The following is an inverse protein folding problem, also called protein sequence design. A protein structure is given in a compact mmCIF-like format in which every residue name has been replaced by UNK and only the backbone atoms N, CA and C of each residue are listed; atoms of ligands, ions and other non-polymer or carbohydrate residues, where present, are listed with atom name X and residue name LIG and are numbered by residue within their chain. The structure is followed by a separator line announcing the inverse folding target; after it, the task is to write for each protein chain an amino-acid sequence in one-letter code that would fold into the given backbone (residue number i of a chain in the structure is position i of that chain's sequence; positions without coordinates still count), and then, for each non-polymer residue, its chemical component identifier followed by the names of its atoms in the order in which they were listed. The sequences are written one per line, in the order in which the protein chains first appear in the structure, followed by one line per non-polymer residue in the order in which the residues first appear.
data_IF_314361563434
#
_entry.id   IF_314361563434
#
_cell.length_a   1.000
_cell.length_b   1.000
_cell.length_c   1.000
_cell.angle_alpha   90.00
_cell.angle_beta   90.00
_cell.angle_gamma   90.00
#
_symmetry.space_group_name_H-M   'P 1'
#
loop_
_entity.id
_entity.type
_entity.pdbx_description
1 polymer ?
#
# COMPACT_ATOMS: atom_id res chain seq x y z
N UNK A 1 -25.52 3.79 -31.10
CA UNK A 1 -24.26 4.48 -30.76
C UNK A 1 -23.26 3.02 -30.73
N UNK A 2 -22.90 2.87 -32.04
CA UNK A 2 -21.99 2.10 -31.99
C UNK A 2 -20.19 2.18 -31.60
N UNK A 3 -19.88 1.33 -31.54
CA UNK A 3 -18.62 0.94 -31.19
C UNK A 3 -17.30 1.53 -31.26
N UNK A 4 -16.92 2.67 -30.52
CA UNK A 4 -15.97 3.63 -30.41
C UNK A 4 -14.73 2.73 -29.70
N UNK A 5 -14.46 1.48 -29.81
CA UNK A 5 -13.27 0.84 -28.82
C UNK A 5 -11.74 1.02 -29.58
N UNK A 6 -11.30 2.21 -29.49
CA UNK A 6 -9.74 2.42 -29.88
C UNK A 6 -8.59 1.69 -29.22
N UNK A 7 -9.16 0.64 -28.48
CA UNK A 7 -7.77 0.44 -27.23
C UNK A 7 -8.08 -1.20 -26.71
N UNK A 8 -7.56 -1.93 -27.44
CA UNK A 8 -7.39 -3.40 -26.79
C UNK A 8 -7.58 -3.59 -25.86
N UNK A 9 -7.06 -2.94 -24.52
CA UNK A 9 -7.05 -2.78 -23.38
C UNK A 9 -8.62 -2.37 -22.45
N UNK A 10 -9.36 -1.77 -23.30
CA UNK A 10 -10.99 -1.51 -22.68
C UNK A 10 -12.00 -2.41 -23.35
N UNK A 11 -11.44 -3.46 -24.21
CA UNK A 11 -12.03 -4.35 -24.54
C UNK A 11 -12.56 -5.63 -23.77
N UNK A 12 -11.34 -5.50 -23.05
CA UNK A 12 -11.82 -6.84 -22.39
C UNK A 12 -12.31 -6.37 -20.97
N UNK A 13 -12.16 -5.37 -20.36
CA UNK A 13 -12.92 -4.49 -18.73
C UNK A 13 -14.23 -5.02 -19.45
N UNK A 14 -14.71 -4.40 -20.85
CA UNK A 14 -16.73 -4.59 -20.86
C UNK A 14 -17.06 -5.74 -21.14
N UNK A 15 -16.17 -6.57 -21.18
CA UNK A 15 -16.91 -7.94 -21.15
C UNK A 15 -16.44 -9.32 -20.20
N UNK A 16 -16.14 -8.26 -19.25
CA UNK A 16 -15.45 -8.90 -17.94
C UNK A 16 -17.12 -8.16 -17.17
N UNK A 17 -17.47 -6.94 -17.22
CA UNK A 17 -18.85 -6.45 -16.80
C UNK A 17 -20.42 -7.11 -16.46
N UNK A 18 -20.70 -6.96 -15.84
CA UNK A 18 -22.07 -7.77 -15.57
C UNK A 18 -22.90 -6.95 -16.53
N UNK A 19 -22.71 -5.79 -17.07
CA UNK A 19 -23.53 -5.09 -17.89
C UNK A 19 -25.04 -4.91 -17.21
N UNK A 20 -25.81 -4.39 -16.28
CA UNK A 20 -27.23 -4.25 -15.74
C UNK A 20 -27.49 -3.20 -16.30
N UNK A 21 -26.96 -2.29 -17.04
CA UNK A 21 -27.63 -1.83 -18.06
C UNK A 21 -28.09 -1.91 -19.51
N UNK A 22 -27.58 -3.42 -19.45
CA UNK A 22 -27.86 -4.54 -20.59
C UNK A 22 -29.27 -4.76 -20.57
N UNK A 23 -29.91 -4.89 -19.12
CA UNK A 23 -30.87 -5.70 -18.78
C UNK A 23 -30.63 -7.41 -18.73
N UNK A 24 -29.51 -7.52 -18.68
CA UNK A 24 -29.03 -8.97 -19.22
C UNK A 24 -28.73 -9.79 -16.94
N UNK A 25 -28.94 -8.94 -16.32
CA UNK A 25 -28.92 -9.44 -15.15
C UNK A 25 -31.10 -9.13 -14.53
N UNK A 26 -31.11 -9.45 -13.02
CA UNK A 26 -32.33 -8.88 -12.83
C UNK A 26 -31.52 -8.36 -11.69
N UNK A 27 -32.62 -7.72 -11.15
CA UNK A 27 -32.82 -6.61 -9.75
C UNK A 27 -31.82 -7.45 -8.85
N UNK A 28 -32.50 -8.40 -8.27
CA UNK A 28 -31.93 -9.44 -7.27
C UNK A 28 -30.83 -10.28 -7.60
N UNK A 29 -30.00 -10.28 -8.98
CA UNK A 29 -29.09 -10.69 -9.10
C UNK A 29 -27.70 -9.62 -8.88
N UNK A 30 -28.14 -8.52 -9.29
CA UNK A 30 -27.71 -7.31 -9.23
C UNK A 30 -27.12 -6.87 -7.70
N UNK A 31 -28.26 -7.27 -6.69
CA UNK A 31 -28.44 -6.87 -5.28
C UNK A 31 -27.48 -7.53 -4.59
N UNK A 32 -27.57 -8.97 -5.19
CA UNK A 32 -26.74 -9.97 -4.64
C UNK A 32 -25.19 -9.89 -4.62
N UNK A 33 -25.13 -9.21 -5.83
CA UNK A 33 -23.68 -9.20 -6.52
C UNK A 33 -23.17 -7.61 -5.41
N UNK A 34 -23.96 -7.16 -5.60
CA UNK A 34 -23.59 -5.23 -4.46
C UNK A 34 -23.39 -5.84 -3.31
N UNK A 35 -23.90 -6.65 -2.73
CA UNK A 35 -24.25 -7.14 -1.53
C UNK A 35 -22.92 -7.96 -0.74
N UNK A 36 -22.60 -8.95 -1.66
CA UNK A 36 -21.36 -10.09 -1.42
C UNK A 36 -19.65 -8.73 -1.89
N UNK A 37 -19.66 -8.05 -2.87
CA UNK A 37 -18.73 -6.55 -2.50
C UNK A 37 -18.58 -5.77 -1.57
N UNK A 38 -19.75 -5.70 -0.57
CA UNK A 38 -19.95 -4.85 0.43
C UNK A 38 -19.82 -5.94 1.59
N UNK A 39 -19.76 -6.43 1.67
CA UNK A 39 -19.30 -7.74 2.42
C UNK A 39 -17.99 -7.67 2.34
N UNK A 40 -17.04 -8.09 1.32
CA UNK A 40 -15.69 -8.10 0.92
C UNK A 40 -15.11 -7.16 1.37
N UNK A 41 -15.62 -5.73 1.07
CA UNK A 41 -14.74 -4.85 1.33
C UNK A 41 -14.78 -4.20 2.69
N UNK A 42 -15.92 -4.55 3.79
CA UNK A 42 -15.92 -4.61 5.33
C UNK A 42 -14.89 -5.61 6.15
N UNK A 43 -14.20 -6.59 5.26
CA UNK A 43 -13.45 -7.07 5.36
C UNK A 43 -13.88 -8.66 5.90
N UNK A 44 -15.27 -9.30 5.40
CA UNK A 44 -15.72 -10.49 5.53
C UNK A 44 -14.96 -11.44 4.96
N UNK A 45 -14.02 -11.36 3.84
CA UNK A 45 -13.18 -12.18 3.09
C UNK A 45 -13.32 -13.90 3.39
N UNK A 46 -13.34 -13.98 4.66
CA UNK A 46 -13.01 -15.21 5.03
C UNK A 46 -14.67 -15.65 5.16
N UNK A 47 -15.41 -14.87 5.30
CA UNK A 47 -16.99 -15.17 5.19
C UNK A 47 -17.72 -15.32 3.55
N UNK A 48 -16.66 -14.28 3.06
CA UNK A 48 -17.50 -14.18 1.28
C UNK A 48 -17.13 -15.92 1.06
N UNK A 49 -15.67 -16.09 0.99
CA UNK A 49 -15.19 -17.24 0.96
C UNK A 49 -15.93 -18.80 1.02
N UNK A 50 -16.61 -18.10 2.72
CA UNK A 50 -17.40 -19.58 2.75
C UNK A 50 -18.76 -20.24 2.50
N UNK A 51 -19.35 -18.26 1.49
CA UNK A 51 -20.47 -18.60 1.61
C UNK A 51 -20.88 -18.99 -0.07
N UNK A 52 -19.47 -18.07 -0.65
CA UNK A 52 -19.76 -18.13 -2.16
C UNK A 52 -19.22 -20.10 -1.96
N UNK A 53 -18.43 -20.54 -1.09
CA UNK A 53 -18.05 -22.21 -1.75
C UNK A 53 -19.76 -23.25 -1.39
N UNK A 54 -20.23 -22.21 -0.42
CA UNK A 54 -21.66 -23.14 -0.15
C UNK A 54 -22.55 -22.89 -1.35
N UNK A 55 -22.63 -22.27 -1.77
CA UNK A 55 -23.37 -21.67 -3.01
C UNK A 55 -22.76 -22.62 -4.38
N UNK A 56 -21.73 -22.61 -4.27
CA UNK A 56 -20.83 -23.67 -5.12
C UNK A 56 -21.30 -25.16 -5.08
N UNK A 57 -20.81 -25.56 -4.11
CA UNK A 57 -21.18 -27.16 -3.77
C UNK A 57 -22.96 -27.11 -3.84
N UNK A 58 -24.03 -26.54 -3.24
CA UNK A 58 -25.55 -26.79 -3.74
C UNK A 58 -25.79 -26.52 -4.97
N UNK A 59 -24.83 -25.57 -6.05
CA UNK A 59 -25.38 -25.51 -7.37
C UNK A 59 -24.63 -26.92 -8.14
N UNK A 60 -23.50 -27.29 -7.74
CA UNK A 60 -23.87 -28.36 -7.88
C UNK A 60 -23.85 -29.87 -7.53
N UNK A 61 -24.68 -30.39 -6.38
CA UNK A 61 -25.88 -30.83 -6.23
C UNK A 61 -26.71 -30.50 -7.17
N UNK A 62 -27.49 -29.42 -7.24
CA UNK A 62 -28.82 -29.30 -8.40
C UNK A 62 -28.20 -29.75 -9.91
N UNK A 63 -27.05 -29.97 -9.83
CA UNK A 63 -26.33 -30.06 -11.50
C UNK A 63 -26.14 -28.92 -12.03
N UNK A 64 -26.41 -27.98 -11.58
CA UNK A 64 -26.14 -26.60 -12.01
C UNK A 64 -24.46 -26.54 -12.55
N UNK A 65 -23.49 -27.03 -13.48
CA UNK A 65 -22.34 -26.99 -13.44
C UNK A 65 -21.82 -25.78 -13.71
N UNK A 66 -22.24 -25.23 -14.15
CA UNK A 66 -21.61 -24.08 -15.36
C UNK A 66 -22.01 -23.13 -14.33
N UNK A 67 -22.82 -22.86 -13.29
CA UNK A 67 -23.36 -21.81 -12.07
C UNK A 67 -22.34 -22.57 -11.18
N UNK A 68 -21.57 -23.52 -10.80
CA UNK A 68 -20.51 -24.03 -9.91
C UNK A 68 -19.53 -23.70 -10.50
N UNK A 69 -19.01 -23.97 -11.81
CA UNK A 69 -17.77 -23.34 -12.24
C UNK A 69 -17.78 -21.61 -11.94
N UNK A 70 -18.65 -20.63 -12.50
CA UNK A 70 -18.30 -19.74 -12.31
C UNK A 70 -18.26 -19.20 -10.76
N UNK A 71 -18.78 -19.68 -9.76
CA UNK A 71 -18.43 -19.15 -8.87
C UNK A 71 -17.16 -20.45 -8.18
N UNK A 72 -16.64 -21.42 -8.60
CA UNK A 72 -15.38 -21.65 -8.27
C UNK A 72 -13.99 -20.47 -8.91
N UNK A 73 -14.25 -20.11 -10.12
CA UNK A 73 -13.51 -19.34 -10.31
C UNK A 73 -13.57 -17.78 -10.16
N UNK A 74 -14.26 -17.39 -9.28
CA UNK A 74 -14.64 -15.88 -8.59
C UNK A 74 -14.30 -16.11 -7.14
N UNK A 75 -14.07 -17.56 -6.27
CA UNK A 75 -13.47 -17.76 -5.01
C UNK A 75 -12.23 -18.16 -5.53
N UNK A 76 -11.44 -18.50 -6.27
CA UNK A 76 -10.09 -18.83 -7.02
C UNK A 76 -9.49 -17.30 -7.10
N UNK A 77 -10.69 -16.33 -7.89
CA UNK A 77 -9.74 -15.15 -8.53
C UNK A 77 -9.56 -14.35 -6.57
N UNK A 78 -10.87 -14.13 -5.67
CA UNK A 78 -10.40 -13.82 -4.48
C UNK A 78 -9.34 -14.07 -3.82
N UNK A 79 -9.14 -15.34 -3.53
CA UNK A 79 -8.28 -16.11 -3.37
C UNK A 79 -7.21 -15.42 -3.84
N UNK A 80 -6.56 -15.08 -4.90
CA UNK A 80 -5.55 -15.24 -5.67
C UNK A 80 -5.33 -13.55 -5.35
N UNK A 81 -6.18 -13.24 -5.13
CA UNK A 81 -6.35 -11.91 -4.14
C UNK A 81 -5.79 -11.37 -2.92
N UNK A 82 -6.22 -12.56 -2.30
CA UNK A 82 -5.74 -12.53 -1.05
C UNK A 82 -4.33 -12.77 -0.84
N UNK A 83 -3.89 -13.71 -1.50
CA UNK A 83 -2.34 -14.36 -2.01
C UNK A 83 -1.23 -13.62 -2.09
N UNK A 84 -1.90 -12.17 -2.90
CA UNK A 84 -0.70 -11.22 -3.14
C UNK A 84 -0.96 -10.09 -2.12
N UNK A 85 -1.99 -10.14 -1.85
CA UNK A 85 -2.27 -9.57 0.21
C UNK A 85 -1.66 -10.55 0.86
N UNK A 86 -0.59 -11.67 0.97
CA UNK A 86 0.57 -11.27 1.69
C UNK A 86 0.79 -10.55 3.18
N UNK A 87 -0.06 -9.32 3.15
CA UNK A 87 0.26 -8.66 4.36
C UNK A 87 -0.18 -9.84 5.67
N UNK A 88 -0.10 -10.45 6.08
CA UNK A 88 0.38 -10.89 7.48
C UNK A 88 -1.00 -10.31 8.42
N UNK A 89 -1.31 -11.73 8.39
CA UNK A 89 -2.37 -11.74 9.83
C UNK A 89 -1.66 -11.66 10.91
N UNK A 90 -1.58 -10.25 11.26
CA UNK A 90 -0.24 -10.09 12.37
C UNK A 90 -1.57 -10.25 13.56
N UNK A 91 -0.69 -10.13 14.59
CA UNK A 91 -0.98 -10.49 16.09
C UNK A 91 -1.37 -9.33 16.52
N UNK A 92 -0.79 -7.99 16.13
CA UNK A 92 -1.03 -6.82 16.11
C UNK A 92 -1.98 -6.10 15.65
N UNK A 93 -3.09 -5.90 15.88
CA UNK A 93 -4.02 -5.08 15.10
C UNK A 93 -3.96 -3.85 14.28
N UNK A 94 -3.46 -3.12 15.09
CA UNK A 94 -3.05 -1.85 14.70
C UNK A 94 -1.30 -1.27 15.09
N UNK A 95 -1.06 -0.85 14.06
CA UNK A 95 0.66 -0.23 13.99
C UNK A 95 0.59 0.60 13.04
N UNK A 96 2.06 1.12 13.01
CA UNK A 96 2.85 2.01 11.95
C UNK A 96 4.14 0.94 12.14
N UNK A 97 4.87 0.77 11.01
CA UNK A 97 5.82 0.43 11.19
C UNK A 97 7.05 1.61 9.98
N UNK A 98 7.84 2.10 10.61
CA UNK A 98 8.70 2.88 9.95
C UNK A 98 9.94 2.27 9.84
N UNK A 99 10.71 2.87 8.61
CA UNK A 99 12.11 2.01 8.07
C UNK A 99 13.02 3.68 7.51
N UNK A 100 13.98 3.62 7.57
CA UNK A 100 15.02 4.50 6.90
C UNK A 100 15.83 3.67 6.38
N UNK A 101 15.98 4.13 4.73
CA UNK A 101 16.90 4.33 3.33
C UNK A 101 17.78 5.44 3.33
N UNK A 102 18.78 5.35 3.29
CA UNK A 102 19.42 5.69 3.14
C UNK A 102 21.03 5.86 2.17
N UNK A 103 21.73 6.86 1.46
CA UNK A 103 22.86 7.25 0.63
C UNK A 103 23.80 8.33 1.04
N UNK A 104 24.23 8.39 0.26
CA UNK A 104 25.45 9.72 0.35
C UNK A 104 24.69 10.78 -0.09
N UNK A 105 23.46 10.97 -0.79
CA UNK A 105 22.87 12.10 -1.20
C UNK A 105 21.65 11.85 -0.99
N UNK A 106 20.68 11.48 -0.31
CA UNK A 106 19.44 11.55 0.02
C UNK A 106 18.67 10.37 0.76
N UNK A 107 17.79 10.34 1.54
CA UNK A 107 17.34 9.37 2.31
C UNK A 107 15.85 9.56 1.80
N UNK A 108 15.51 7.83 2.22
CA UNK A 108 13.87 7.71 1.91
C UNK A 108 13.19 7.91 3.46
N UNK A 109 12.08 8.23 4.03
CA UNK A 109 11.19 7.34 5.17
C UNK A 109 10.43 6.71 4.33
N UNK A 110 9.84 5.64 4.27
CA UNK A 110 8.50 4.47 4.59
C UNK A 110 8.24 4.42 5.62
N UNK A 111 6.85 4.95 5.60
CA UNK A 111 6.09 4.15 7.02
C UNK A 111 4.46 3.43 6.43
N UNK A 112 4.76 2.43 6.92
CA UNK A 112 3.51 1.24 6.51
C UNK A 112 2.58 1.38 7.43
N UNK A 113 1.03 1.64 7.23
CA UNK A 113 -0.06 1.71 8.34
C UNK A 113 -0.91 0.53 8.38
N UNK A 114 -1.26 -0.13 9.48
CA UNK A 114 -1.73 -1.36 9.72
C UNK A 114 -2.94 -1.66 10.49
N UNK A 115 -4.08 -1.42 10.12
CA UNK A 115 -5.42 -1.52 10.79
C UNK A 115 -5.80 -3.29 10.96
N UNK A 116 -6.60 -3.20 11.81
CA UNK A 116 -7.13 -4.75 12.20
C UNK A 116 -6.36 -5.41 11.13
N UNK A 117 -4.68 -6.16 11.61
CA UNK A 117 -3.70 -6.32 11.09
C UNK A 117 -3.35 -6.57 9.33
N UNK A 118 -4.35 -5.51 8.47
CA UNK A 118 -3.83 -5.65 7.08
C UNK A 118 -3.39 -4.19 7.29
N UNK A 119 -2.60 -3.88 6.22
CA UNK A 119 -2.02 -3.29 5.68
C UNK A 119 -2.91 -2.19 4.76
N UNK A 120 -3.18 -0.48 5.19
CA UNK A 120 -4.70 0.47 4.89
C UNK A 120 -3.87 1.19 3.84
N UNK A 121 -2.40 1.71 4.23
CA UNK A 121 -1.94 3.34 3.71
C UNK A 121 -0.48 2.81 3.83
N UNK A 122 0.50 3.41 2.79
CA UNK A 122 1.48 3.61 3.21
C UNK A 122 2.08 5.11 2.11
N UNK A 123 3.06 5.61 3.07
CA UNK A 123 3.49 6.72 2.63
C UNK A 123 5.47 7.09 2.62
N UNK A 124 5.56 7.55 1.96
CA UNK A 124 7.29 7.68 2.39
C UNK A 124 6.99 9.40 1.87
N UNK A 125 8.87 9.56 2.56
CA UNK A 125 9.02 11.00 2.39
C UNK A 125 10.20 11.33 2.10
N UNK A 126 10.81 11.77 1.00
CA UNK A 126 12.15 11.56 0.78
C UNK A 126 13.03 13.08 1.49
N UNK A 127 14.26 12.60 2.37
CA UNK A 127 14.86 13.99 3.49
C UNK A 127 16.60 13.80 2.52
N UNK A 128 16.89 14.65 3.10
CA UNK A 128 18.47 14.67 3.40
C UNK A 128 18.95 13.47 3.96
N UNK A 129 20.80 13.25 3.10
CA UNK A 129 21.32 12.32 3.70
C UNK A 129 21.57 12.41 5.56
N UNK A 130 21.16 11.37 5.89
CA UNK A 130 21.27 10.82 7.48
C UNK A 130 22.28 10.00 8.03
N UNK A 131 23.14 11.16 8.68
CA UNK A 131 24.18 10.56 9.85
C UNK A 131 24.05 10.24 10.98
N UNK A 132 23.12 10.39 11.52
CA UNK A 132 22.78 10.54 13.04
C UNK A 132 21.72 9.40 12.86
N UNK A 133 21.46 8.13 12.73
CA UNK A 133 19.49 7.19 12.53
C UNK A 133 19.05 7.39 13.94
N UNK A 134 19.62 7.68 14.69
CA UNK A 134 18.78 7.22 16.05
C UNK A 134 18.05 8.77 16.75
N UNK A 135 18.80 10.12 16.49
CA UNK A 135 18.47 11.12 16.40
C UNK A 135 17.31 11.60 14.97
N UNK A 136 17.22 11.33 14.06
CA UNK A 136 16.67 11.37 12.55
C UNK A 136 15.49 10.47 12.84
N UNK A 137 15.91 9.14 13.56
CA UNK A 137 14.30 8.26 13.55
C UNK A 137 13.05 9.21 14.63
N UNK A 138 14.13 9.62 16.01
CA UNK A 138 12.99 10.48 16.89
C UNK A 138 12.19 11.89 16.21
N UNK A 139 13.22 12.78 15.43
CA UNK A 139 12.55 13.84 14.40
C UNK A 139 11.12 13.44 13.37
N UNK A 140 11.75 12.45 12.89
CA UNK A 140 11.36 11.93 11.81
C UNK A 140 9.25 11.48 12.33
N UNK A 141 9.88 10.94 13.31
CA UNK A 141 8.35 10.37 14.03
C UNK A 141 7.43 11.20 14.69
N UNK A 142 8.47 12.62 15.45
CA UNK A 142 7.72 13.56 15.97
C UNK A 142 7.49 14.70 14.67
N UNK A 143 7.80 14.59 14.21
CA UNK A 143 7.47 15.02 12.60
C UNK A 143 6.31 14.83 12.47
N UNK A 144 6.13 13.09 11.82
CA UNK A 144 4.79 12.62 11.43
C UNK A 144 3.70 12.74 12.15
N UNK A 145 3.65 12.33 13.41
CA UNK A 145 2.49 12.34 14.25
C UNK A 145 1.94 13.72 14.98
N UNK A 146 2.91 14.92 14.90
CA UNK A 146 2.70 16.00 15.10
C UNK A 146 1.54 16.67 13.82
N UNK A 147 1.24 16.53 13.06
CA UNK A 147 0.33 16.51 11.68
C UNK A 147 -0.70 15.57 11.56
N UNK A 148 -0.57 15.14 12.59
CA UNK A 148 -1.76 13.72 12.95
C UNK A 148 -2.60 13.86 13.98
N UNK A 149 -3.89 13.57 14.17
CA UNK A 149 -4.49 13.00 15.24
C UNK A 149 -4.46 11.68 15.74
N UNK A 150 -4.19 10.61 14.65
CA UNK A 150 -4.18 9.61 15.32
C UNK A 150 -2.93 9.08 15.48
N UNK A 151 -2.79 8.08 16.79
CA UNK A 151 -1.44 7.88 17.40
C UNK A 151 -2.25 6.15 17.31
N UNK A 152 -0.97 5.18 16.86
CA UNK A 152 -1.42 3.23 16.97
C UNK A 152 -1.08 3.21 17.83
N UNK A 153 -1.21 2.15 19.06
CA UNK A 153 -0.98 1.74 20.32
C UNK A 153 0.25 1.28 20.58
N UNK A 154 0.98 0.59 19.18
CA UNK A 154 2.54 0.25 18.67
C UNK A 154 2.84 1.19 17.51
N UNK A 155 4.06 1.34 17.74
CA UNK A 155 5.31 2.35 16.50
C UNK A 155 6.25 1.13 16.44
N UNK A 156 6.36 0.40 15.02
CA UNK A 156 7.48 -0.32 15.12
C UNK A 156 8.64 0.53 14.25
N UNK A 157 9.71 0.32 14.56
CA UNK A 157 10.91 0.91 13.82
C UNK A 157 12.20 0.21 13.57
N UNK A 158 12.93 0.65 12.35
CA UNK A 158 13.79 -0.25 11.85
C UNK A 158 15.47 0.05 13.08
N UNK A 159 15.31 0.38 13.60
CA UNK A 159 16.38 0.56 14.84
C UNK A 159 16.25 1.59 16.05
N UNK A 160 17.30 1.51 16.77
CA UNK A 160 17.16 2.61 18.34
C UNK A 160 16.72 3.96 17.39
N UNK A 161 16.47 4.56 18.47
CA UNK A 161 15.92 5.41 18.68
C UNK A 161 16.23 6.56 19.59
N UNK A 162 16.69 7.99 19.60
CA UNK A 162 16.87 8.62 20.65
C UNK A 162 16.04 9.30 21.18
N UNK A 163 16.04 9.17 22.45
CA UNK A 163 15.22 9.42 23.43
C UNK A 163 13.77 9.20 23.71
N UNK A 164 14.03 7.71 23.51
CA UNK A 164 12.71 6.55 23.10
C UNK A 164 11.84 6.57 24.27
N UNK A 165 12.08 6.78 25.36
CA UNK A 165 11.45 6.81 26.40
C UNK A 165 10.17 8.11 26.59
N UNK A 166 10.95 8.99 26.05
CA UNK A 166 10.19 10.54 25.90
C UNK A 166 9.13 10.39 24.89
N UNK A 167 9.97 10.39 23.60
CA UNK A 167 9.07 9.98 22.68
C UNK A 167 7.85 9.09 22.49
N UNK A 168 8.68 7.72 23.37
CA UNK A 168 6.82 7.11 23.61
C UNK A 168 5.88 7.83 24.57
N UNK A 169 6.43 8.34 25.86
CA UNK A 169 5.37 9.41 26.48
C UNK A 169 4.48 10.53 25.82
N UNK A 170 5.52 11.28 24.81
CA UNK A 170 4.52 12.33 24.01
C UNK A 170 3.40 11.68 22.92
N UNK A 171 4.20 10.50 22.71
CA UNK A 171 3.08 9.61 21.80
C UNK A 171 1.82 9.05 22.24
N UNK A 172 2.23 9.09 24.01
CA UNK A 172 1.08 8.25 24.53
C UNK A 172 0.06 9.68 24.94
N UNK A 173 0.76 11.05 25.57
CA UNK A 173 -0.26 11.39 25.78
C UNK A 173 -1.02 12.25 24.29
N UNK A 174 -0.57 12.17 23.49
CA UNK A 174 -1.20 12.37 21.90
C UNK A 174 -2.34 11.47 21.79
N UNK A 175 -2.07 10.57 22.18
CA UNK A 175 -3.13 9.27 21.59
C UNK A 175 -4.49 9.03 22.88
N UNK A 176 -3.92 9.49 24.24
CA UNK A 176 -5.05 9.41 25.16
C UNK A 176 -4.90 8.26 25.53
N UNK A 177 -3.74 7.16 25.41
CA UNK A 177 -3.36 5.80 25.49
C UNK A 177 -1.77 5.70 25.65
N UNK A 178 -1.68 4.55 26.19
CA UNK A 178 -0.19 3.58 26.03
C UNK A 178 0.26 3.45 24.31
N UNK A 179 1.44 4.13 24.57
CA UNK A 179 1.79 3.33 22.84
C UNK A 179 3.59 3.21 23.39
N UNK A 180 3.69 2.32 22.66
CA UNK A 180 4.79 1.75 22.80
C UNK A 180 5.54 1.66 21.59
N UNK A 181 6.59 2.02 21.52
CA UNK A 181 7.92 1.56 20.18
C UNK A 181 8.62 0.72 20.91
N UNK A 182 8.12 -0.25 19.44
CA UNK A 182 9.46 -1.48 19.41
C UNK A 182 10.37 -1.61 18.58
N UNK A 183 11.25 -2.30 18.44
CA UNK A 183 12.56 -2.45 16.92
C UNK A 183 12.49 -4.32 17.32
N UNK A 184 11.96 -4.77 16.33
CA UNK A 184 11.22 -6.34 16.17
C UNK A 184 13.05 -6.75 15.80
N UNK A 185 13.14 -7.80 16.65
CA UNK A 185 14.28 -8.82 16.40
C UNK A 185 13.93 -9.89 15.60
N UNK A 186 12.93 -10.49 15.74
CA UNK A 186 12.27 -11.95 15.81
C UNK A 186 11.02 -12.17 14.97
N UNK A 187 10.56 -13.19 13.63
CA UNK A 187 8.85 -13.47 13.90
C UNK A 187 8.56 -12.19 12.66
N UNK A 188 7.03 -12.12 12.24
CA UNK A 188 6.42 -12.02 12.11
C UNK A 188 6.70 -10.05 11.68
N UNK A 189 7.08 -9.35 12.97
CA UNK A 189 7.26 -8.31 12.71
C UNK A 189 8.98 -7.85 12.37
N UNK A 190 9.50 -8.55 12.48
CA UNK A 190 10.63 -8.72 11.47
C UNK A 190 10.13 -8.78 10.14
N UNK A 191 10.15 -9.65 9.48
CA UNK A 191 9.30 -9.40 8.36
C UNK A 191 8.71 -8.49 7.84
N UNK A 192 7.67 -7.97 9.04
CA UNK A 192 7.03 -6.73 7.62
C UNK A 192 8.42 -5.44 8.09
N UNK A 193 9.21 -5.34 9.36
CA UNK A 193 10.25 -4.18 8.89
C UNK A 193 11.18 -3.88 7.47
N UNK A 194 11.51 -5.93 7.72
CA UNK A 194 12.37 -5.96 6.37
C UNK A 194 11.59 -5.44 4.91
N UNK A 195 10.03 -5.81 4.79
CA UNK A 195 9.31 -5.37 3.29
C UNK A 195 9.29 -3.61 3.97
N UNK A 196 9.24 -3.07 4.74
CA UNK A 196 9.49 -1.54 5.03
C UNK A 196 10.48 -1.22 4.80
N UNK A 197 11.76 -1.63 4.56
CA UNK A 197 13.03 -1.11 4.11
C UNK A 197 13.32 -1.84 2.81
N UNK A 198 12.52 -2.84 2.43
CA UNK A 198 13.20 -3.03 0.97
C UNK A 198 12.22 -1.95 0.16
N UNK A 199 10.98 -1.74 0.93
CA UNK A 199 9.84 -0.41 -0.10
C UNK A 199 11.08 0.74 -0.02
N UNK A 200 11.38 1.37 1.23
CA UNK A 200 12.22 2.56 0.89
C UNK A 200 13.63 2.48 0.18
N UNK A 201 14.22 1.43 0.24
CA UNK A 201 15.49 1.46 -0.50
C UNK A 201 14.97 1.25 -2.31
N UNK A 202 13.62 0.66 -2.29
CA UNK A 202 13.39 0.45 -3.46
C UNK A 202 12.95 1.82 -3.82
N UNK A 203 12.00 2.83 -3.48
CA UNK A 203 11.33 4.35 -3.82
C UNK A 203 12.86 5.50 -3.63
N UNK A 204 14.33 4.71 -2.99
CA UNK A 204 14.94 5.92 -2.61
C UNK A 204 16.27 5.68 -3.91
N UNK A 205 15.69 4.16 -4.57
CA UNK A 205 16.71 4.39 -5.89
C UNK A 205 16.13 4.67 -7.14
N UNK A 206 14.66 4.63 -7.19
CA UNK A 206 13.64 5.33 -7.96
C UNK A 206 14.08 6.71 -8.63
N UNK A 207 14.11 7.47 -6.90
CA UNK A 207 14.17 9.21 -6.71
C UNK A 207 15.66 9.42 -7.15
N UNK A 208 16.37 8.59 -6.73
CA UNK A 208 18.15 8.95 -7.59
C UNK A 208 18.33 8.80 -8.95
N UNK A 209 17.37 7.94 -9.34
CA UNK A 209 17.57 7.34 -10.92
C UNK A 209 16.66 8.17 -11.63
N UNK A 210 16.05 8.75 -11.02
CA UNK A 210 14.83 9.87 -11.83
C UNK A 210 15.85 11.16 -11.92
N UNK A 211 16.58 11.62 -10.37
CA UNK A 211 17.25 13.12 -10.33
C UNK A 211 18.89 12.82 -11.11
N UNK A 212 19.22 11.32 -11.21
CA UNK A 212 20.40 11.32 -12.44
C UNK A 212 19.92 11.38 -13.56
N UNK A 213 18.97 10.89 -14.32
CA UNK A 213 18.50 11.57 -15.75
C UNK A 213 17.92 12.73 -16.24
N UNK A 214 17.56 13.17 -15.07
CA UNK A 214 17.33 14.97 -15.31
C UNK A 214 18.84 15.67 -14.98
N UNK A 215 19.90 15.47 -14.54
CA UNK A 215 20.84 15.86 -14.61
C UNK A 215 21.46 15.95 -16.12
N UNK A 216 21.73 14.45 -16.32
CA UNK A 216 22.18 13.86 -17.47
C UNK A 216 21.66 14.64 -18.81
N UNK A 217 19.97 15.05 -18.65
CA UNK A 217 19.52 15.75 -19.96
C UNK A 217 19.56 17.11 -19.35
N UNK A 218 19.93 18.00 -18.58
CA UNK A 218 20.30 19.23 -18.59
C UNK A 218 21.81 19.39 -18.67
N UNK A 219 22.73 18.56 -18.23
CA UNK A 219 24.22 18.79 -19.09
C UNK A 219 24.04 18.05 -20.46
N UNK A 220 23.34 17.51 -20.97
CA UNK A 220 22.94 17.52 -22.20
C UNK A 220 22.65 18.64 -23.53
N UNK A 221 21.62 19.71 -23.18
CA UNK A 221 21.00 20.42 -23.02
C UNK A 221 21.78 21.33 -23.05
N UNK A 222 22.93 21.63 -22.02
CA UNK A 222 23.71 22.68 -21.59
C UNK A 222 24.91 22.79 -23.11
N UNK A 223 25.11 21.17 -23.05
CA UNK A 223 26.28 20.99 -24.14
C UNK A 223 26.00 21.85 -25.85
N UNK A 224 24.46 20.56 -26.36
CA UNK A 224 24.03 21.36 -27.24
C UNK A 224 23.93 23.09 -28.03
N UNK A 225 23.69 23.80 -26.29
CA UNK A 225 23.60 25.44 -26.05
C UNK A 225 24.65 25.86 -26.07
N UNK A 226 25.55 24.81 -26.46
CA UNK A 226 26.61 25.77 -25.94
C UNK A 226 27.06 26.64 -24.26
N UNK A 227 26.14 26.32 -23.74
CA UNK A 227 26.54 27.22 -22.33
C UNK A 227 27.12 26.31 -21.33
N UNK A 228 27.91 26.92 -20.60
CA UNK A 228 29.27 27.15 -19.49
C UNK A 228 28.96 25.88 -18.79
N UNK A 229 27.17 25.83 -18.31
CA UNK A 229 27.01 25.47 -16.71
C UNK A 229 25.09 24.92 -17.49
N UNK A 230 24.84 23.75 -17.08
CA UNK A 230 23.65 23.52 -17.13
C UNK A 230 22.31 24.57 -16.48
N UNK A 231 21.53 24.82 -17.19
CA UNK A 231 20.33 25.68 -17.26
C UNK A 231 19.50 25.12 -15.85
N UNK A 232 19.68 26.98 -15.11
CA UNK A 232 18.69 26.49 -13.30
C UNK A 232 17.10 26.71 -13.81
N UNK A 233 16.81 27.43 -15.06
CA UNK A 233 15.83 27.64 -15.30
C UNK A 233 14.98 27.57 -16.59
N UNK A 234 14.18 27.11 -17.30
CA UNK A 234 13.85 27.05 -18.51
C UNK A 234 12.44 27.63 -18.82
N UNK A 235 11.73 28.33 -19.48
CA UNK A 235 10.76 29.25 -19.84
C UNK A 235 9.94 28.46 -21.04
N UNK A 236 8.96 27.93 -21.41
CA UNK A 236 8.35 27.67 -22.23
C UNK A 236 6.85 28.20 -22.47
N UNK A 237 7.08 29.20 -23.81
CA UNK A 237 5.70 30.24 -24.40
C UNK A 237 4.97 29.35 -25.54
#
# INVERSE_FOLDING_TARGET
IRDFCLSRGLGDVYKRQSAPCAGKLTQQEYQETVDEALSFLRGGSTEALKEIQRRMEEAAENLEFEKAARLRDRMNAIRRMQDKQKVVSLSVKEQDVFAVSNSAQAACLMVLRFAQGRLYDSEYFFIDSVEDFPAARGELIQGYYSMRDHVPPRVTVDGEVADESLLSSWLSEKAGRRVQIAVPQRGEQAQLMEMCRSNAAEKLAEHLGRAGKQTAALDELARLLGLEAPPEYIEAY
#
